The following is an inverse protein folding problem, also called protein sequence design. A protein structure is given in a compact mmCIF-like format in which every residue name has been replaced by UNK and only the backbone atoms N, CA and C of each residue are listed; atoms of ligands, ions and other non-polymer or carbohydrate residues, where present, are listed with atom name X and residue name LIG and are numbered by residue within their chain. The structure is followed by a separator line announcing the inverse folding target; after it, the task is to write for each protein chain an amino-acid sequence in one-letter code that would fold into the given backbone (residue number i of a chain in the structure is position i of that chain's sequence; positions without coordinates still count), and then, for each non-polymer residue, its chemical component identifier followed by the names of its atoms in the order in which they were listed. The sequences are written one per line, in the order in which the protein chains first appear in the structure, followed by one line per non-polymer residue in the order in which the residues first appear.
data_IF_621180448509
#
_entry.id   IF_621180448509
#
_cell.length_a   1.000
_cell.length_b   1.000
_cell.length_c   1.000
_cell.angle_alpha   90.00
_cell.angle_beta   90.00
_cell.angle_gamma   90.00
#
_symmetry.space_group_name_H-M   'P 1'
#
loop_
_entity.id
_entity.type
_entity.pdbx_description
1 polymer ?
#
# COMPACT_ATOMS: atom_id res chain seq x y z
N UNK A 1 20.93 2.23 11.60
CA UNK A 1 19.89 1.11 10.84
C UNK A 1 18.63 2.08 10.50
N UNK A 2 18.72 2.40 9.62
CA UNK A 2 17.34 2.72 8.67
C UNK A 2 15.70 2.01 8.76
N UNK A 3 15.33 2.85 10.11
CA UNK A 3 14.03 1.90 10.16
C UNK A 3 12.66 2.83 9.53
N UNK A 4 12.62 1.69 9.01
CA UNK A 4 10.81 1.28 8.00
C UNK A 4 9.42 1.75 9.21
N UNK A 5 9.42 2.74 8.99
CA UNK A 5 7.85 3.61 9.42
C UNK A 5 6.70 2.22 9.36
N UNK A 6 5.90 1.81 10.44
CA UNK A 6 5.03 0.99 10.06
C UNK A 6 3.62 1.99 10.61
N UNK A 7 2.87 2.21 9.90
CA UNK A 7 1.69 3.31 10.47
C UNK A 7 0.18 2.50 10.37
N UNK A 8 -1.14 2.12 10.87
CA UNK A 8 -2.14 1.95 10.89
C UNK A 8 -3.15 2.83 10.50
N UNK A 9 -3.93 2.66 9.46
CA UNK A 9 -4.84 3.19 8.69
C UNK A 9 -6.69 2.80 8.81
N UNK A 10 -7.19 2.92 9.14
CA UNK A 10 -8.84 2.84 9.85
C UNK A 10 -8.80 1.92 11.15
N UNK A 11 -9.72 1.43 11.45
CA UNK A 11 -9.67 0.39 12.44
C UNK A 11 -10.00 -1.38 12.07
N UNK A 12 -9.95 -1.56 10.91
CA UNK A 12 -9.96 -3.24 10.48
C UNK A 12 -8.93 -3.64 10.66
N UNK A 13 -8.95 -4.69 11.51
CA UNK A 13 -7.62 -5.57 11.89
C UNK A 13 -7.64 -6.93 10.86
N UNK A 14 -8.67 -7.72 10.31
CA UNK A 14 -8.64 -8.31 9.54
C UNK A 14 -7.27 -8.90 8.83
N UNK A 15 -6.95 -10.05 8.28
CA UNK A 15 -5.96 -10.40 8.12
C UNK A 15 -5.58 -9.76 6.40
N UNK A 16 -4.33 -9.20 5.94
CA UNK A 16 -4.60 -8.79 4.62
C UNK A 16 -4.17 -9.83 3.48
N UNK A 17 -5.34 -9.70 2.30
CA UNK A 17 -4.92 -10.83 1.53
C UNK A 17 -4.64 -9.90 0.13
N UNK A 18 -4.42 -8.74 -0.04
CA UNK A 18 -4.05 -7.37 -0.97
C UNK A 18 -2.79 -6.69 -0.27
N UNK A 19 -1.75 -6.66 -0.94
CA UNK A 19 -0.98 -5.39 -1.23
C UNK A 19 -1.32 -4.28 -2.48
N UNK A 20 -1.35 -3.39 -1.93
CA UNK A 20 -1.12 -1.98 -2.92
C UNK A 20 -0.11 -0.92 -2.46
N UNK A 21 0.83 -1.29 -3.41
CA UNK A 21 1.91 -0.35 -3.69
C UNK A 21 1.74 0.95 -4.06
N UNK A 22 1.75 2.57 -3.19
CA UNK A 22 1.89 3.74 -3.89
C UNK A 22 2.91 3.85 -4.39
N UNK A 23 2.84 4.36 -5.76
CA UNK A 23 4.65 4.66 -6.34
C UNK A 23 4.41 6.07 -7.41
N UNK A 24 5.59 6.49 -7.21
CA UNK A 24 5.52 8.05 -7.45
C UNK A 24 5.64 7.36 -8.95
N UNK A 25 5.14 8.95 -9.35
CA UNK A 25 5.27 8.83 -11.06
C UNK A 25 6.22 9.80 -11.65
N UNK A 26 6.49 9.19 -12.64
CA UNK A 26 7.80 9.64 -13.22
C UNK A 26 7.63 10.12 -14.98
N UNK A 27 8.30 11.09 -15.45
CA UNK A 27 8.07 11.22 -17.19
C UNK A 27 6.40 11.84 -16.95
N UNK A 28 5.98 12.64 -16.57
CA UNK A 28 4.72 13.34 -16.74
C UNK A 28 3.64 11.77 -16.32
N UNK A 29 3.51 11.15 -15.70
CA UNK A 29 2.91 10.00 -15.21
C UNK A 29 3.18 9.01 -16.40
N UNK A 30 4.10 8.81 -17.07
CA UNK A 30 4.47 7.67 -18.54
C UNK A 30 5.52 6.24 -18.37
N UNK A 31 5.75 6.57 -16.84
CA UNK A 31 6.35 5.53 -15.39
C UNK A 31 5.95 6.00 -14.42
N UNK A 32 6.48 4.68 -13.47
CA UNK A 32 6.53 4.39 -12.40
C UNK A 32 8.13 4.46 -11.71
N UNK A 33 8.07 5.34 -10.68
CA UNK A 33 9.09 5.63 -10.30
C UNK A 33 9.27 5.01 -8.93
N UNK A 34 9.94 5.39 -7.90
CA UNK A 34 10.17 4.89 -6.54
C UNK A 34 9.16 3.89 -5.59
N UNK A 35 8.99 3.11 -4.76
CA UNK A 35 8.35 2.42 -3.90
C UNK A 35 8.14 3.54 -3.04
N UNK A 36 6.65 4.27 -2.51
CA UNK A 36 6.90 5.09 -1.61
C UNK A 36 6.25 4.99 -0.22
N UNK A 37 5.42 3.63 -0.58
CA UNK A 37 4.66 3.35 0.56
C UNK A 37 3.72 2.22 -0.15
N UNK A 38 3.60 1.27 0.84
CA UNK A 38 2.89 -0.53 1.25
C UNK A 38 1.65 -0.36 1.57
N UNK A 39 0.54 -0.31 1.46
CA UNK A 39 -0.43 -0.73 1.97
C UNK A 39 -1.25 -2.05 2.07
N UNK A 40 -1.30 -2.77 2.77
CA UNK A 40 -2.06 -3.71 2.99
C UNK A 40 -3.39 -3.75 3.60
N UNK A 41 -4.48 -4.49 2.40
CA UNK A 41 -6.06 -4.14 2.76
C UNK A 41 -6.03 -5.90 2.59
N UNK A 42 -7.37 -6.12 3.14
CA UNK A 42 -8.57 -7.36 3.16
C UNK A 42 -9.06 -7.85 1.66
N UNK A 43 -10.03 -8.33 1.34
CA UNK A 43 -10.42 -7.67 0.16
C UNK A 43 -11.55 -7.05 -0.01
N UNK A 44 -12.54 -6.84 1.19
CA UNK A 44 -13.16 -5.91 1.26
C UNK A 44 -12.68 -4.34 1.00
N UNK A 45 -11.27 -3.93 1.58
CA UNK A 45 -10.66 -3.07 1.91
C UNK A 45 -9.82 -2.56 0.60
N UNK A 46 -9.86 -4.14 -0.10
CA UNK A 46 -8.69 -3.36 -1.20
C UNK A 46 -9.08 -2.03 -2.39
N UNK A 47 -10.42 -1.84 -2.41
CA UNK A 47 -10.80 -1.12 -3.17
C UNK A 47 -10.36 0.62 -2.73
N UNK A 48 -10.50 1.00 -1.34
CA UNK A 48 -10.85 2.01 -0.75
C UNK A 48 -9.12 2.09 -0.30
N UNK A 49 -8.45 1.00 -0.35
CA UNK A 49 -7.03 1.24 -0.09
C UNK A 49 -6.23 1.76 -1.94
N UNK A 50 -6.70 1.58 -2.45
CA UNK A 50 -6.56 2.39 -3.88
C UNK A 50 -6.85 3.17 -4.06
N UNK A 51 -7.94 3.84 -3.61
CA UNK A 51 -8.65 5.37 -4.05
C UNK A 51 -8.23 6.12 -2.82
N UNK A 52 -8.14 5.73 -1.63
CA UNK A 52 -8.48 6.42 -0.47
C UNK A 52 -6.72 6.48 0.43
N UNK A 53 -6.21 5.42 0.17
CA UNK A 53 -4.93 5.04 1.64
C UNK A 53 -3.79 5.50 0.58
N UNK A 54 -3.45 4.91 -0.65
CA UNK A 54 -2.70 5.45 -1.05
C UNK A 54 -3.16 7.04 -2.03
N UNK A 55 -2.93 7.96 -1.38
CA UNK A 55 -3.04 9.27 -1.86
C UNK A 55 -1.91 9.79 -3.03
N UNK A 56 -2.69 10.56 -3.63
CA UNK A 56 -1.84 11.68 -4.18
C UNK A 56 -0.86 12.07 -4.26
N UNK A 57 0.57 12.55 -5.13
CA UNK A 57 0.62 11.73 -6.51
C UNK A 57 1.10 10.54 -6.47
N UNK A 58 0.84 9.79 -5.66
CA UNK A 58 1.12 8.17 -5.74
C UNK A 58 0.05 7.56 -6.32
N UNK A 59 1.17 6.91 -7.55
CA UNK A 59 0.21 5.57 -8.33
C UNK A 59 -0.04 4.41 -7.29
N UNK A 60 -1.74 3.92 -7.20
CA UNK A 60 -1.64 2.81 -6.30
C UNK A 60 -1.70 1.51 -7.50
N UNK A 61 -0.77 0.56 -7.48
CA UNK A 61 -0.61 -1.13 -8.27
C UNK A 61 -0.84 -1.92 -7.26
N UNK A 62 -1.28 -2.67 -7.69
CA UNK A 62 -1.72 -3.84 -6.44
C UNK A 62 -0.52 -4.78 -7.06
N UNK A 63 -0.10 -5.50 -6.25
CA UNK A 63 1.25 -6.08 -6.14
C UNK A 63 1.12 -7.27 -6.76
N UNK A 64 0.42 -8.28 -5.42
CA UNK A 64 0.19 -9.92 -5.80
C UNK A 64 -0.75 -10.29 -4.89
N UNK A 65 -1.24 -11.88 -5.58
CA UNK A 65 -2.46 -12.47 -5.14
C UNK A 65 -2.18 -13.82 -4.46
N UNK A 66 -0.76 -13.69 -3.65
CA UNK A 66 -0.36 -14.81 -2.87
C UNK A 66 -0.60 -13.84 -1.25
N UNK A 67 -1.30 -14.73 -0.42
CA UNK A 67 -1.38 -13.95 0.46
C UNK A 67 -0.03 -13.54 1.75
N UNK A 68 -1.01 -11.74 2.00
CA UNK A 68 0.22 -11.24 2.52
C UNK A 68 0.09 -11.56 4.24
N UNK A 69 0.92 -12.48 4.52
CA UNK A 69 1.05 -13.52 5.78
C UNK A 69 1.58 -12.23 6.83
N UNK A 70 1.25 -12.62 7.91
CA UNK A 70 1.00 -11.62 9.36
C UNK A 70 1.03 -10.18 8.88
N UNK A 71 0.94 -10.04 7.99
CA UNK A 71 -0.16 -8.31 7.99
C UNK A 71 -1.77 -8.35 8.27
N UNK A 72 -2.24 -7.08 8.40
CA UNK A 72 -3.36 -6.99 8.62
C UNK A 72 -3.50 -5.79 7.98
N UNK A 73 -5.01 -5.56 7.76
CA UNK A 73 -5.55 -4.22 6.98
C UNK A 73 -5.43 -3.64 7.70
N UNK A 74 -5.20 -2.33 6.52
CA UNK A 74 -4.96 -0.91 7.36
C UNK A 74 -3.08 -0.67 8.15
N UNK A 75 -2.84 -1.95 7.55
CA UNK A 75 -1.57 -1.60 7.95
C UNK A 75 -0.52 -1.11 6.48
N UNK A 76 0.35 0.19 6.75
CA UNK A 76 1.03 1.13 5.71
C UNK A 76 2.52 1.01 6.24
N UNK A 77 3.25 0.89 5.36
CA UNK A 77 4.81 0.57 5.04
C UNK A 77 5.38 1.98 4.40
N UNK A 78 6.08 2.41 5.16
CA UNK A 78 7.15 3.42 4.61
C UNK A 78 8.35 2.80 4.00
N UNK A 79 8.79 2.51 2.88
CA UNK A 79 10.32 1.89 2.39
C UNK A 79 10.71 3.51 2.68
N UNK A 80 12.12 3.42 3.21
CA UNK A 80 13.13 4.53 2.83
C UNK A 80 13.69 4.54 1.52
#
# INVERSE_FOLDING_TARGET
MPTTATRRIGTCTAPATTLIEGRSQIDGGLAYGALEIQVYACDEHAHVARTEWVRPPLTPITAIAERVVDRQCGEAVDPR
#
